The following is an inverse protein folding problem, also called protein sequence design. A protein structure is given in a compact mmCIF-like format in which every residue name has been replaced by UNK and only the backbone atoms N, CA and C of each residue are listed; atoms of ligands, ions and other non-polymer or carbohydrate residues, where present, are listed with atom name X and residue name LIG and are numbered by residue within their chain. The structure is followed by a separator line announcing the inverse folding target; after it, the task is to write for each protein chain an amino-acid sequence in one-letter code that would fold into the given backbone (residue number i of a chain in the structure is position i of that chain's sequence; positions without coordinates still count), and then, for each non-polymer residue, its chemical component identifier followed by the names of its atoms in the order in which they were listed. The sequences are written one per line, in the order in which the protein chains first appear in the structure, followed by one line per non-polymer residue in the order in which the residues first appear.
data_IF_157114129660
#
_entry.id   IF_157114129660
#
_cell.length_a   1.000
_cell.length_b   1.000
_cell.length_c   1.000
_cell.angle_alpha   90.00
_cell.angle_beta   90.00
_cell.angle_gamma   90.00
#
_symmetry.space_group_name_H-M   'P 1'
#
loop_
_entity.id
_entity.type
_entity.pdbx_description
1 polymer ?
#
# COMPACT_ATOMS: atom_id res chain seq x y z
N UNK A 1 5.15 -75.59 8.40
CA UNK A 1 5.47 -75.92 9.76
C UNK A 1 6.78 -75.56 9.76
N UNK A 2 6.35 -73.76 10.49
CA UNK A 2 8.58 -73.72 11.34
C UNK A 2 9.41 -73.53 10.53
N UNK A 3 9.81 -72.56 10.60
CA UNK A 3 11.65 -71.93 9.98
C UNK A 3 12.56 -72.62 11.51
N UNK A 4 13.79 -71.86 10.73
CA UNK A 4 14.07 -70.54 11.08
C UNK A 4 15.40 -69.88 10.53
N UNK A 5 15.53 -68.52 9.86
CA UNK A 5 15.71 -67.09 11.33
C UNK A 5 17.24 -67.04 11.30
N UNK A 6 17.52 -66.08 10.09
CA UNK A 6 18.71 -64.67 10.15
C UNK A 6 20.41 -65.24 9.80
N UNK A 7 21.09 -64.01 9.31
CA UNK A 7 21.37 -63.01 9.55
C UNK A 7 22.43 -62.73 7.70
N UNK A 8 22.61 -61.43 7.52
CA UNK A 8 23.04 -60.21 8.34
C UNK A 8 22.94 -59.16 6.68
N UNK A 9 23.17 -58.19 7.19
CA UNK A 9 22.74 -56.38 7.01
C UNK A 9 24.04 -56.47 6.06
N UNK A 10 23.87 -55.79 4.70
CA UNK A 10 24.52 -54.56 4.41
C UNK A 10 24.40 -53.49 3.72
N UNK A 11 23.80 -52.78 4.78
CA UNK A 11 23.73 -51.36 3.40
C UNK A 11 24.93 -50.84 2.80
N UNK A 12 24.33 -49.89 1.09
CA UNK A 12 24.92 -48.78 1.23
C UNK A 12 24.09 -48.05 -0.44
N UNK A 13 23.80 -47.39 0.49
CA UNK A 13 23.31 -45.88 -0.72
C UNK A 13 24.29 -44.96 -0.98
N UNK A 14 24.02 -44.32 -2.27
CA UNK A 14 24.08 -42.67 -2.34
C UNK A 14 24.57 -42.50 -3.72
N UNK A 15 23.84 -41.56 -4.83
CA UNK A 15 23.50 -40.46 -4.35
C UNK A 15 23.17 -40.15 -5.77
N UNK A 16 21.35 -40.37 -6.25
CA UNK A 16 21.61 -39.46 -7.43
C UNK A 16 20.41 -38.24 -6.76
N UNK A 17 21.42 -37.21 -7.29
CA UNK A 17 20.50 -35.60 -6.74
C UNK A 17 20.02 -35.26 -7.65
N UNK A 18 18.47 -35.01 -7.27
CA UNK A 18 17.61 -34.89 -7.74
C UNK A 18 17.57 -33.15 -8.77
N UNK A 19 17.25 -33.10 -9.63
CA UNK A 19 16.61 -31.53 -10.44
C UNK A 19 15.74 -31.18 -9.28
N UNK A 20 14.80 -31.86 -9.10
CA UNK A 20 14.17 -30.91 -7.78
C UNK A 20 14.41 -29.61 -7.29
N UNK A 21 16.16 -30.00 -6.56
CA UNK A 21 16.70 -28.81 -5.70
C UNK A 21 16.97 -27.77 -5.80
N UNK A 22 17.28 -27.30 -7.50
CA UNK A 22 17.42 -26.35 -8.31
C UNK A 22 15.92 -25.26 -8.87
N UNK A 23 15.04 -25.92 -8.67
CA UNK A 23 13.85 -25.05 -8.64
C UNK A 23 13.24 -24.35 -7.35
N UNK A 24 13.59 -25.11 -6.28
CA UNK A 24 13.03 -24.56 -5.25
C UNK A 24 14.06 -23.12 -4.41
N UNK A 25 15.18 -22.92 -5.26
CA UNK A 25 15.88 -22.16 -4.83
C UNK A 25 15.94 -20.41 -5.78
N UNK A 26 15.25 -20.71 -6.84
CA UNK A 26 15.00 -19.57 -7.84
C UNK A 26 13.49 -18.60 -6.70
N UNK A 27 12.42 -19.55 -6.21
CA UNK A 27 11.68 -18.38 -5.44
C UNK A 27 11.99 -17.39 -3.83
N UNK A 28 13.35 -16.86 -4.10
CA UNK A 28 13.58 -16.45 -2.67
C UNK A 28 14.20 -15.15 -3.01
N UNK A 29 14.42 -14.95 -3.77
CA UNK A 29 15.01 -13.19 -4.07
C UNK A 29 14.09 -11.91 -5.03
N UNK A 30 12.66 -12.05 -4.77
CA UNK A 30 12.54 -10.93 -5.39
C UNK A 30 12.29 -9.90 -3.71
N UNK A 31 13.73 -9.18 -4.30
CA UNK A 31 14.14 -8.02 -3.02
C UNK A 31 12.86 -7.11 -3.11
N UNK A 32 12.28 -7.43 -2.42
CA UNK A 32 10.87 -6.33 -1.65
C UNK A 32 12.50 -5.99 -0.92
N UNK A 33 12.28 -4.61 -0.87
CA UNK A 33 13.14 -3.65 -0.29
C UNK A 33 12.28 -3.33 0.73
N UNK A 34 12.22 -3.94 2.16
CA UNK A 34 12.03 -3.33 3.32
C UNK A 34 11.30 -1.67 3.07
N UNK A 35 9.99 -1.85 3.35
CA UNK A 35 9.16 -0.57 2.96
C UNK A 35 9.46 -0.07 4.24
N UNK A 36 9.87 1.45 4.16
CA UNK A 36 10.45 3.09 4.48
C UNK A 36 9.20 3.19 4.87
N UNK A 37 8.35 3.68 6.11
CA UNK A 37 7.55 5.07 6.39
C UNK A 37 8.20 5.86 6.40
N UNK A 38 7.40 6.35 5.09
CA UNK A 38 7.91 7.99 4.67
C UNK A 38 7.02 9.03 5.10
N UNK A 39 7.53 10.37 5.65
CA UNK A 39 6.99 11.67 6.26
C UNK A 39 6.48 12.03 4.91
N UNK A 40 5.95 11.95 4.34
CA UNK A 40 5.50 12.50 3.06
C UNK A 40 5.07 14.22 3.55
N UNK A 41 4.77 14.52 4.81
CA UNK A 41 5.05 16.40 4.94
C UNK A 41 6.46 16.80 4.19
N UNK A 42 7.51 15.94 4.33
CA UNK A 42 9.23 15.82 4.13
C UNK A 42 9.51 16.24 2.54
N UNK A 43 8.05 14.99 2.18
CA UNK A 43 8.28 14.83 0.54
C UNK A 43 7.92 15.92 -0.28
N UNK A 44 6.68 16.01 0.74
CA UNK A 44 5.39 17.09 -0.10
C UNK A 44 5.29 18.71 1.00
N UNK A 45 6.08 19.36 1.14
CA UNK A 45 6.44 20.69 1.93
C UNK A 45 5.11 21.76 1.79
N UNK A 46 4.37 21.70 1.29
CA UNK A 46 3.14 22.74 1.17
C UNK A 46 3.20 23.94 1.29
N UNK A 47 4.67 24.39 0.34
CA UNK A 47 4.74 25.90 -0.22
C UNK A 47 4.06 26.53 -0.83
N UNK A 48 3.03 25.74 -1.39
CA UNK A 48 1.65 26.81 -1.84
C UNK A 48 0.46 27.87 -0.97
N UNK A 49 0.79 28.96 -1.30
CA UNK A 49 -0.01 29.61 -0.34
C UNK A 49 -1.21 30.75 -1.47
N UNK A 50 -2.28 30.86 -0.90
CA UNK A 50 -3.43 31.50 -1.65
C UNK A 50 -2.75 32.32 -2.98
N UNK A 51 -3.77 32.65 -3.95
CA UNK A 51 -3.58 33.19 -5.20
C UNK A 51 -4.06 33.96 -5.96
N UNK A 52 -4.05 34.60 -6.57
CA UNK A 52 -5.13 35.62 -7.38
C UNK A 52 -5.50 34.72 -8.48
N UNK A 53 -4.37 34.12 -8.85
CA UNK A 53 -4.97 33.84 -10.65
C UNK A 53 -6.14 33.04 -10.81
N UNK A 54 -6.76 33.06 -11.58
CA UNK A 54 -7.87 32.50 -12.33
C UNK A 54 -8.59 30.99 -12.28
N UNK A 55 -7.30 31.04 -12.88
CA UNK A 55 -7.26 29.46 -13.22
C UNK A 55 -6.19 28.72 -11.75
N UNK A 56 -7.05 26.87 -12.14
CA UNK A 56 -6.81 26.17 -11.33
C UNK A 56 -4.88 25.87 -11.88
N UNK A 57 -3.91 25.81 -10.42
CA UNK A 57 -2.68 24.96 -11.02
C UNK A 57 -2.80 23.50 -11.56
N UNK A 58 -2.01 23.45 -12.89
CA UNK A 58 -1.69 22.51 -14.00
C UNK A 58 -1.39 21.17 -12.69
N UNK A 59 -1.95 20.53 -12.44
CA UNK A 59 -1.16 18.80 -11.73
C UNK A 59 -0.17 18.03 -12.59
N UNK A 60 0.41 17.16 -12.19
CA UNK A 60 0.78 16.25 -12.63
C UNK A 60 0.95 15.12 -11.07
N UNK A 61 1.39 13.91 -12.43
CA UNK A 61 1.44 12.46 -10.95
C UNK A 61 2.76 12.01 -11.91
N UNK A 62 3.44 11.79 -10.92
CA UNK A 62 4.92 10.64 -11.23
C UNK A 62 4.61 9.22 -10.51
N UNK A 63 5.98 8.47 -11.16
CA UNK A 63 5.69 7.27 -10.24
C UNK A 63 5.93 7.22 -9.02
N UNK A 64 7.17 8.25 -8.55
CA UNK A 64 7.17 8.55 -7.03
C UNK A 64 6.05 8.82 -6.57
N UNK A 65 4.62 9.70 -6.56
CA UNK A 65 3.91 10.00 -5.78
C UNK A 65 2.70 8.79 -6.48
N UNK A 66 2.98 7.76 -5.88
CA UNK A 66 2.30 6.58 -5.48
C UNK A 66 2.75 5.62 -4.24
N UNK A 67 2.01 5.79 -3.64
CA UNK A 67 2.13 5.06 -2.22
C UNK A 67 1.20 4.29 -1.82
N UNK A 68 1.65 3.26 -1.09
CA UNK A 68 0.69 2.28 -0.56
C UNK A 68 0.51 2.52 0.92
N UNK A 69 -1.13 2.15 1.34
CA UNK A 69 -1.10 2.76 2.89
C UNK A 69 -1.56 1.35 3.51
N UNK A 70 -1.42 1.05 4.78
CA UNK A 70 -2.03 0.57 5.37
C UNK A 70 -3.56 0.04 6.09
N UNK A 71 -4.00 1.81 6.00
CA UNK A 71 -5.62 2.15 6.45
C UNK A 71 -5.67 3.65 6.00
N UNK A 72 -6.51 3.89 5.37
CA UNK A 72 -7.48 5.57 5.41
C UNK A 72 -8.57 5.45 6.26
N UNK A 73 -7.87 6.63 6.86
CA UNK A 73 -9.62 7.18 8.00
C UNK A 73 -9.71 8.13 7.62
N UNK A 74 -10.78 8.84 7.50
CA UNK A 74 -11.26 10.13 7.20
C UNK A 74 -12.43 10.72 7.99
N UNK A 75 -12.35 11.61 8.89
CA UNK A 75 -13.27 11.89 9.68
C UNK A 75 -14.05 13.61 9.74
N UNK A 76 -14.93 14.00 9.55
CA UNK A 76 -15.37 15.42 9.33
C UNK A 76 -16.26 15.45 10.15
N UNK A 77 -16.10 15.97 11.54
CA UNK A 77 -16.35 16.25 12.78
C UNK A 77 -17.15 14.45 12.98
N UNK A 78 -18.47 15.11 13.15
CA UNK A 78 -19.58 14.13 13.50
C UNK A 78 -20.51 13.63 12.42
N UNK A 79 -20.34 14.41 11.28
CA UNK A 79 -21.15 14.14 9.53
C UNK A 79 -20.50 13.11 9.25
N UNK A 80 -19.65 12.89 8.78
CA UNK A 80 -19.30 12.15 7.74
C UNK A 80 -17.67 11.27 8.33
N UNK A 81 -17.43 9.63 8.03
CA UNK A 81 -16.34 9.47 8.51
C UNK A 81 -15.78 7.94 7.16
N UNK A 82 -15.37 7.78 6.67
CA UNK A 82 -14.68 6.96 6.30
C UNK A 82 -13.93 5.96 6.96
N UNK A 83 -13.46 4.51 6.61
CA UNK A 83 -12.84 3.86 6.93
C UNK A 83 -12.24 3.00 5.95
N UNK A 84 -11.45 2.61 5.49
CA UNK A 84 -10.55 1.93 4.84
C UNK A 84 -9.56 1.30 5.03
N UNK A 85 -9.52 -0.21 4.69
CA UNK A 85 -8.05 -0.78 4.82
C UNK A 85 -6.97 -0.44 3.65
N UNK A 86 -6.13 -2.04 3.77
CA UNK A 86 -5.23 -1.53 2.81
C UNK A 86 -5.23 -0.39 1.76
N UNK A 87 -4.53 0.17 1.24
CA UNK A 87 -4.87 0.92 0.15
C UNK A 87 -3.75 1.70 -0.86
N UNK A 88 -3.68 1.69 -2.16
CA UNK A 88 -2.57 2.77 -2.71
C UNK A 88 -3.79 4.29 -2.99
N UNK A 89 -2.50 4.64 -2.65
CA UNK A 89 -2.87 6.43 -2.93
C UNK A 89 -2.45 7.24 -4.32
N UNK A 90 -3.04 7.90 -5.00
CA UNK A 90 -1.91 8.44 -5.76
C UNK A 90 -2.33 10.21 -5.41
N UNK A 91 -0.76 10.75 -5.78
CA UNK A 91 -1.24 12.41 -5.26
C UNK A 91 -0.77 13.16 -7.01
N UNK A 92 -1.80 14.38 -6.73
CA UNK A 92 -1.47 15.11 -8.12
C UNK A 92 -1.00 16.23 -7.57
N UNK A 93 0.38 16.71 -7.78
CA UNK A 93 1.19 17.74 -7.15
C UNK A 93 1.33 18.57 -8.25
N UNK A 94 1.53 19.89 -7.91
CA UNK A 94 2.00 21.30 -8.68
C UNK A 94 3.58 21.66 -7.67
N UNK A 95 4.48 21.39 -8.34
CA UNK A 95 5.86 21.87 -7.67
C UNK A 95 5.78 21.25 -6.39
N UNK A 96 6.06 20.15 -6.08
CA UNK A 96 5.85 19.10 -4.46
C UNK A 96 4.63 19.98 -3.58
N UNK A 97 3.45 20.70 -4.49
CA UNK A 97 2.75 20.58 -3.38
C UNK A 97 1.49 19.76 -3.69
N UNK A 98 0.87 18.76 -3.17
CA UNK A 98 -0.21 17.90 -3.05
C UNK A 98 -1.73 18.63 -3.37
N UNK A 99 -2.38 18.47 -3.99
CA UNK A 99 -3.81 19.13 -4.73
C UNK A 99 -4.71 18.51 -4.22
N UNK A 100 -4.09 17.43 -4.94
CA UNK A 100 -5.68 16.12 -4.93
C UNK A 100 -5.26 14.84 -4.74
N UNK A 101 -5.70 14.16 -4.26
CA UNK A 101 -5.76 12.74 -3.58
C UNK A 101 -6.70 11.74 -4.21
N UNK A 102 -6.18 10.93 -4.99
CA UNK A 102 -6.69 9.21 -5.62
C UNK A 102 -6.65 8.30 -5.00
N UNK A 103 -7.57 7.75 -3.56
CA UNK A 103 -7.09 6.30 -3.17
C UNK A 103 -8.12 5.21 -3.65
N UNK A 104 -7.45 4.27 -3.68
CA UNK A 104 -8.33 3.40 -3.99
C UNK A 104 -7.31 1.64 -3.36
N UNK A 105 -8.83 1.56 -2.39
CA UNK A 105 -8.28 0.64 -1.37
C UNK A 105 -8.15 -0.93 -2.13
N UNK A 106 -7.53 -1.91 -1.54
CA UNK A 106 -7.71 -3.20 -1.93
C UNK A 106 -9.01 -3.75 -2.21
N UNK A 107 -9.88 -3.51 -1.37
CA UNK A 107 -11.14 -4.33 -0.60
C UNK A 107 -12.03 -3.01 -0.73
N UNK A 108 -13.50 -3.13 -0.74
CA UNK A 108 -14.47 -1.66 -1.09
C UNK A 108 -14.32 -1.72 0.77
N UNK A 109 -14.22 -0.80 0.91
CA UNK A 109 -14.60 0.31 2.54
C UNK A 109 -15.81 0.35 2.26
N UNK A 110 -16.24 1.35 3.63
CA UNK A 110 -17.75 1.83 4.13
C UNK A 110 -18.01 3.29 4.29
N UNK A 111 -18.67 4.28 3.96
CA UNK A 111 -18.85 5.04 4.84
C UNK A 111 -19.55 4.92 5.75
N UNK A 112 -19.12 4.70 6.98
CA UNK A 112 -19.36 4.73 8.25
C UNK A 112 -20.19 5.41 8.85
N UNK A 113 -20.11 6.85 8.62
CA UNK A 113 -21.05 7.82 8.70
C UNK A 113 -21.32 8.29 7.88
N UNK A 114 -22.64 8.81 7.68
CA UNK A 114 -23.20 10.26 6.79
C UNK A 114 -24.45 10.45 6.90
N UNK A 115 -25.35 11.58 6.75
CA UNK A 115 -26.45 11.81 6.82
C UNK A 115 -27.33 11.27 5.16
N UNK A 116 -26.68 11.08 4.87
CA UNK A 116 -27.09 9.55 3.40
C UNK A 116 -26.25 8.95 3.03
N UNK A 117 -26.24 7.88 2.55
CA UNK A 117 -24.92 6.69 1.83
C UNK A 117 -24.26 5.97 3.15
N UNK A 118 -24.83 6.05 4.41
CA UNK A 118 -23.98 4.96 5.21
C UNK A 118 -24.30 3.55 4.69
N UNK A 119 -23.36 3.06 5.00
CA UNK A 119 -22.93 1.70 4.80
C UNK A 119 -23.09 1.41 3.22
N UNK A 120 -22.92 2.07 2.08
CA UNK A 120 -22.47 2.63 0.97
C UNK A 120 -21.03 1.52 0.58
N UNK A 121 -21.04 1.00 -0.08
CA UNK A 121 -19.56 1.04 -0.16
C UNK A 121 -18.49 1.58 -1.14
N UNK A 122 -17.75 1.80 -0.98
CA UNK A 122 -16.12 2.81 -1.31
C UNK A 122 -15.20 2.12 -2.24
N UNK A 123 -15.16 1.83 -3.34
CA UNK A 123 -14.43 1.32 -4.08
C UNK A 123 -13.06 2.70 -4.62
N UNK A 124 -13.77 3.60 -4.35
CA UNK A 124 -12.41 5.38 -4.68
C UNK A 124 -12.72 6.32 -3.92
N UNK A 125 -11.55 6.72 -3.59
CA UNK A 125 -11.72 7.96 -2.88
C UNK A 125 -10.97 9.03 -4.25
N UNK A 126 -11.81 10.33 -4.34
CA UNK A 126 -11.26 11.35 -4.66
C UNK A 126 -11.20 12.78 -3.66
N UNK A 127 -10.15 13.24 -3.39
CA UNK A 127 -10.14 14.52 -2.83
C UNK A 127 -9.31 15.78 -2.53
N UNK A 128 -9.96 17.04 -2.92
CA UNK A 128 -8.89 18.10 -2.51
C UNK A 128 -9.17 18.37 -1.72
N UNK A 129 -7.87 19.31 -0.99
CA UNK A 129 -7.46 19.19 0.65
C UNK A 129 -6.24 20.56 0.08
N UNK A 130 -5.91 21.24 1.08
CA UNK A 130 -4.90 22.19 1.12
C UNK A 130 -3.72 21.46 1.66
N UNK A 131 -2.55 21.80 0.77
CA UNK A 131 -1.82 20.76 0.38
C UNK A 131 -0.90 20.81 2.16
N UNK A 132 -0.48 21.89 2.95
CA UNK A 132 -0.20 21.76 4.41
C UNK A 132 -1.43 20.27 4.92
N UNK A 133 -2.20 20.01 4.12
CA UNK A 133 -2.75 18.82 5.24
C UNK A 133 -2.11 17.57 4.82
N UNK A 134 -1.40 17.29 4.62
CA UNK A 134 -0.47 15.88 3.57
C UNK A 134 -0.42 15.20 4.86
N UNK A 135 0.28 15.60 5.57
CA UNK A 135 0.96 15.25 6.60
C UNK A 135 -0.04 14.56 7.43
N UNK A 136 -1.39 15.10 7.80
CA UNK A 136 -2.16 15.21 8.57
C UNK A 136 -3.12 14.01 7.96
N UNK A 137 -3.40 14.18 6.69
CA UNK A 137 -4.33 13.32 6.02
C UNK A 137 -3.84 11.53 5.82
N UNK A 138 -2.28 11.84 5.83
CA UNK A 138 -1.40 11.21 5.26
C UNK A 138 -0.32 10.52 6.30
N UNK A 139 -0.57 10.18 7.54
CA UNK A 139 0.59 10.48 8.54
C UNK A 139 1.69 9.35 7.86
N UNK A 140 2.68 9.30 8.68
CA UNK A 140 4.26 8.52 8.05
C UNK A 140 4.34 6.78 8.17
N UNK A 141 2.87 6.05 8.25
CA UNK A 141 3.08 5.04 8.31
C UNK A 141 2.56 4.47 7.11
N UNK A 142 3.40 4.93 6.18
CA UNK A 142 3.35 4.83 4.62
C UNK A 142 4.41 4.44 3.91
N UNK A 143 4.03 3.58 3.09
CA UNK A 143 5.28 2.99 2.37
C UNK A 143 5.01 3.07 1.02
N UNK A 144 6.14 3.25 -0.01
CA UNK A 144 6.67 3.49 -1.38
C UNK A 144 5.79 2.71 -2.23
N UNK A 145 5.00 2.60 -3.34
CA UNK A 145 4.17 1.35 -4.38
C UNK A 145 5.62 0.97 -4.78
N UNK A 146 5.87 -0.39 -4.98
CA UNK A 146 6.92 -0.82 -5.79
C UNK A 146 7.27 -0.93 -7.12
#
# INVERSE_FOLDING_TARGET
MAGPVTKRVLLRNRSGVSLGALLLALLLTTGAKPAVAENLSKKYPASLDYSKQPRGYHTATEKEDVWSLSSFDFKLADRFEVKLGPAQVVFGQHKKNVLWAAIFPDEPGEIVTASAGKGEHVTSIWLRFHSARVGELFPANRERAA
#
